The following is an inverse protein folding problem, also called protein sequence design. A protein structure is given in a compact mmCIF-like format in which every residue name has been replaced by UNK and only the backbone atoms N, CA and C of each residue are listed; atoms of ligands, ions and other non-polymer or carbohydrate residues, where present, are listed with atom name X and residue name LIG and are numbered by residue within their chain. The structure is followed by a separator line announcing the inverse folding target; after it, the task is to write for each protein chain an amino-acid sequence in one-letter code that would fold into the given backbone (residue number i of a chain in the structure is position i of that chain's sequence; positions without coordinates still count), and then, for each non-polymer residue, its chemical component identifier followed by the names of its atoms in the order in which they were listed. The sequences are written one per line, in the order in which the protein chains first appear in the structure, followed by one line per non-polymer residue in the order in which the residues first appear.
data_IF_342131231523
#
_entry.id   IF_342131231523
#
_cell.length_a   1.000
_cell.length_b   1.000
_cell.length_c   1.000
_cell.angle_alpha   90.00
_cell.angle_beta   90.00
_cell.angle_gamma   90.00
#
_symmetry.space_group_name_H-M   'P 1'
#
loop_
_entity.id
_entity.type
_entity.pdbx_description
1 polymer ?
#
# COMPACT_ATOMS: atom_id res chain seq x y z
N UNK A 1 58.09 39.47 43.18
CA UNK A 1 58.80 38.87 42.04
C UNK A 1 58.75 37.62 42.60
N UNK A 2 57.83 36.41 42.18
CA UNK A 2 58.36 35.62 41.58
C UNK A 2 57.43 35.14 40.01
N UNK A 3 58.41 34.73 38.87
CA UNK A 3 57.13 34.68 37.58
C UNK A 3 57.27 32.73 37.83
N UNK A 4 55.80 32.59 37.75
CA UNK A 4 55.52 31.17 37.89
C UNK A 4 55.72 31.05 36.01
N UNK A 5 56.69 29.96 35.43
CA UNK A 5 57.19 29.54 34.28
C UNK A 5 55.73 28.59 34.18
N UNK A 6 54.73 28.49 33.21
CA UNK A 6 54.35 27.40 32.59
C UNK A 6 54.46 26.62 31.30
N UNK A 7 54.72 25.07 31.52
CA UNK A 7 55.77 24.12 30.83
C UNK A 7 54.59 24.06 30.08
N UNK A 8 53.82 24.12 28.52
CA UNK A 8 52.65 23.54 28.16
C UNK A 8 53.61 22.26 27.63
N UNK A 9 53.03 20.90 27.60
CA UNK A 9 53.43 19.51 26.63
C UNK A 9 52.51 19.48 26.04
N UNK A 10 53.32 20.13 24.62
CA UNK A 10 52.70 19.22 23.49
C UNK A 10 52.64 18.06 23.43
N UNK A 11 51.78 17.26 23.09
CA UNK A 11 51.43 16.04 22.99
C UNK A 11 51.35 15.64 21.06
N UNK A 12 51.68 15.01 20.90
CA UNK A 12 52.09 14.67 18.84
C UNK A 12 51.24 13.41 18.75
N UNK A 13 49.89 13.50 18.26
CA UNK A 13 48.59 12.69 18.31
C UNK A 13 49.61 11.90 17.09
N UNK A 14 50.08 10.84 16.77
CA UNK A 14 50.14 9.72 15.89
C UNK A 14 49.09 9.52 15.11
N UNK A 15 48.26 10.00 14.19
CA UNK A 15 47.20 9.40 13.38
C UNK A 15 47.93 7.99 12.56
N UNK A 16 47.66 6.80 13.14
CA UNK A 16 47.57 5.68 12.53
C UNK A 16 46.45 5.67 11.14
N UNK A 17 47.26 5.64 9.78
CA UNK A 17 46.30 5.74 8.90
C UNK A 17 45.90 4.48 8.52
N UNK A 18 44.55 3.92 8.44
CA UNK A 18 44.15 2.86 7.83
C UNK A 18 44.35 2.50 6.65
N UNK A 19 44.67 0.90 6.17
CA UNK A 19 44.98 0.61 4.94
C UNK A 19 43.58 0.40 4.56
N UNK A 20 43.22 0.51 2.81
CA UNK A 20 41.98 0.03 2.62
C UNK A 20 42.05 -1.05 2.23
N UNK A 21 40.94 -1.56 2.66
CA UNK A 21 40.74 -3.25 2.96
C UNK A 21 40.71 -3.72 1.45
N UNK A 22 41.48 -4.93 0.85
CA UNK A 22 41.54 -5.58 -0.07
C UNK A 22 40.24 -6.62 -0.43
N UNK A 23 39.77 -7.30 0.93
CA UNK A 23 38.80 -8.10 0.85
C UNK A 23 37.13 -7.33 0.52
N UNK A 24 36.46 -8.27 -0.17
CA UNK A 24 35.11 -8.27 -0.28
C UNK A 24 34.41 -8.37 1.25
N UNK A 25 33.18 -7.69 1.60
CA UNK A 25 32.61 -7.59 3.01
C UNK A 25 31.97 -9.06 2.84
N UNK A 26 31.77 -9.35 4.31
CA UNK A 26 31.68 -10.79 4.70
C UNK A 26 29.89 -10.93 4.37
N UNK A 27 29.06 -11.96 4.17
CA UNK A 27 27.38 -12.42 4.31
C UNK A 27 27.20 -11.62 5.54
N UNK A 28 26.09 -11.03 5.39
CA UNK A 28 25.38 -10.40 6.41
C UNK A 28 23.88 -11.00 7.04
N UNK A 29 23.92 -10.47 7.83
CA UNK A 29 22.41 -10.93 8.62
C UNK A 29 21.11 -10.00 8.14
N UNK A 30 20.45 -10.79 7.58
CA UNK A 30 18.91 -10.03 7.05
C UNK A 30 18.01 -9.77 8.38
N UNK A 31 17.14 -8.89 8.24
CA UNK A 31 16.08 -8.77 8.58
C UNK A 31 14.81 -8.94 8.48
N UNK A 32 14.81 -9.71 7.65
CA UNK A 32 13.62 -9.73 6.50
C UNK A 32 13.78 -11.08 5.19
N UNK A 33 12.83 -10.61 4.53
CA UNK A 33 12.82 -11.22 3.16
C UNK A 33 14.24 -10.83 1.90
N UNK A 34 14.89 -11.43 2.34
CA UNK A 34 16.42 -11.54 1.36
C UNK A 34 16.48 -10.88 0.12
N UNK A 35 15.44 -11.44 -0.73
CA UNK A 35 15.63 -11.66 -1.92
C UNK A 35 14.67 -10.05 -2.53
N UNK A 36 13.81 -9.78 -1.25
CA UNK A 36 13.17 -8.47 -1.47
C UNK A 36 14.12 -7.04 -1.16
N UNK A 37 14.91 -7.07 0.22
CA UNK A 37 15.95 -6.35 0.49
C UNK A 37 16.90 -6.31 -1.38
N UNK A 38 17.00 -7.35 -1.34
CA UNK A 38 18.38 -6.99 -2.81
C UNK A 38 16.98 -6.84 -4.17
N UNK A 39 15.99 -6.90 -4.15
CA UNK A 39 15.28 -6.00 -4.82
C UNK A 39 15.43 -4.46 -5.07
N UNK A 40 15.32 -4.45 -3.94
CA UNK A 40 14.93 -2.83 -3.26
C UNK A 40 16.35 -2.18 -3.92
N UNK A 41 17.76 -3.28 -3.62
CA UNK A 41 19.41 -2.55 -4.05
C UNK A 41 19.16 -2.34 -5.37
N UNK A 42 18.87 -3.23 -6.23
CA UNK A 42 19.26 -3.58 -7.87
C UNK A 42 18.30 -2.56 -8.21
N UNK A 43 16.83 -1.98 -7.62
CA UNK A 43 16.00 -0.59 -7.80
C UNK A 43 16.79 0.43 -7.87
N UNK A 44 17.47 0.23 -6.46
CA UNK A 44 17.80 2.04 -6.52
C UNK A 44 19.39 2.26 -7.39
N UNK A 45 20.26 1.08 -7.70
CA UNK A 45 21.37 1.20 -7.64
C UNK A 45 21.70 0.43 -9.18
N UNK A 46 20.82 -0.64 -9.71
CA UNK A 46 21.43 -0.66 -10.72
C UNK A 46 20.47 -0.70 -11.95
N UNK A 47 18.72 -0.77 -12.09
CA UNK A 47 18.52 -0.58 -13.17
C UNK A 47 18.22 0.29 -14.06
N UNK A 48 18.96 1.43 -13.46
CA UNK A 48 18.90 2.81 -14.65
C UNK A 48 19.97 2.29 -15.30
N UNK A 49 20.67 1.71 -15.54
CA UNK A 49 21.83 1.21 -16.57
C UNK A 49 21.63 -0.68 -16.95
N UNK A 50 20.69 -1.21 -16.04
CA UNK A 50 20.97 -2.58 -16.23
C UNK A 50 19.45 -3.21 -16.16
N UNK A 51 18.75 -2.38 -16.68
CA UNK A 51 17.35 -2.54 -16.64
C UNK A 51 16.22 -2.66 -18.53
N UNK A 52 15.18 -2.19 -18.24
CA UNK A 52 14.26 -2.41 -19.50
C UNK A 52 14.97 -1.09 -20.66
N UNK A 53 15.36 0.40 -19.95
CA UNK A 53 15.61 1.46 -20.42
C UNK A 53 16.75 1.60 -20.95
N UNK A 54 17.71 0.64 -20.39
CA UNK A 54 18.91 1.09 -20.50
C UNK A 54 20.11 -0.48 -20.41
N UNK A 55 20.40 -1.16 -21.24
CA UNK A 55 21.29 -2.93 -20.92
C UNK A 55 23.25 -2.73 -21.01
N UNK A 56 23.11 -1.79 -20.26
CA UNK A 56 24.80 -1.67 -20.46
C UNK A 56 25.73 -2.84 -20.53
N UNK A 57 26.61 -3.46 -21.27
CA UNK A 57 27.01 -4.66 -21.79
C UNK A 57 26.55 -6.27 -21.60
N UNK A 58 25.14 -5.82 -22.02
CA UNK A 58 24.25 -6.81 -22.61
C UNK A 58 23.40 -7.33 -21.13
N UNK A 59 23.94 -6.71 -20.45
CA UNK A 59 23.12 -7.16 -18.92
C UNK A 59 21.74 -6.64 -18.38
N UNK A 60 20.69 -7.21 -17.82
CA UNK A 60 19.88 -6.73 -17.23
C UNK A 60 19.55 -7.75 -15.85
N UNK A 61 19.17 -6.91 -14.78
CA UNK A 61 19.26 -7.17 -13.72
C UNK A 61 17.39 -7.45 -13.14
N UNK A 62 17.05 -6.66 -13.73
CA UNK A 62 15.32 -6.62 -13.46
C UNK A 62 14.62 -7.70 -13.70
N UNK A 63 15.27 -8.66 -14.24
CA UNK A 63 14.41 -10.07 -15.12
C UNK A 63 15.32 -11.09 -14.50
N UNK A 64 14.81 -12.45 -13.72
CA UNK A 64 15.47 -13.79 -13.43
C UNK A 64 16.12 -13.77 -14.13
N UNK A 65 15.82 -14.53 -15.73
CA UNK A 65 16.08 -15.18 -16.45
C UNK A 65 17.21 -14.50 -17.10
N UNK A 66 16.84 -13.12 -17.41
CA UNK A 66 17.90 -12.49 -18.13
C UNK A 66 19.65 -11.76 -17.45
N UNK A 67 18.82 -11.82 -16.10
CA UNK A 67 20.32 -11.79 -14.90
C UNK A 67 21.04 -13.02 -15.12
N UNK A 68 20.21 -14.55 -15.06
CA UNK A 68 20.82 -15.75 -14.61
C UNK A 68 21.69 -16.04 -15.91
N UNK A 69 20.92 -15.60 -17.03
CA UNK A 69 21.82 -15.79 -18.86
C UNK A 69 23.08 -14.73 -18.42
N UNK A 70 23.35 -13.96 -17.86
CA UNK A 70 24.61 -13.07 -18.05
C UNK A 70 24.39 -11.57 -18.84
N UNK A 71 26.22 -11.55 -18.67
CA UNK A 71 26.10 -10.21 -19.92
C UNK A 71 27.04 -10.79 -21.44
N UNK A 72 27.74 -9.96 -21.80
CA UNK A 72 28.17 -10.21 -23.50
C UNK A 72 29.75 -10.68 -22.83
N UNK A 73 29.79 -10.35 -21.84
CA UNK A 73 31.19 -10.97 -20.81
C UNK A 73 30.90 -12.37 -20.26
N UNK A 74 29.78 -13.58 -20.50
CA UNK A 74 29.54 -14.31 -19.65
C UNK A 74 28.82 -13.98 -18.53
N UNK A 75 28.57 -15.41 -17.72
CA UNK A 75 27.42 -15.04 -16.41
C UNK A 75 28.23 -13.75 -15.54
N UNK A 76 27.21 -13.28 -14.82
CA UNK A 76 27.15 -12.45 -13.91
C UNK A 76 26.51 -12.97 -12.56
N UNK A 77 26.40 -13.96 -12.25
CA UNK A 77 25.99 -14.25 -10.95
C UNK A 77 25.63 -15.74 -11.19
N UNK A 78 26.30 -16.09 -9.92
CA UNK A 78 26.40 -17.97 -10.05
C UNK A 78 25.84 -18.25 -8.60
N UNK A 79 24.27 -18.66 -8.54
CA UNK A 79 23.88 -19.25 -7.78
C UNK A 79 24.55 -20.20 -6.89
N UNK A 80 24.42 -20.06 -5.52
CA UNK A 80 24.93 -20.73 -4.44
C UNK A 80 26.56 -20.44 -4.18
N UNK A 81 27.15 -19.00 -5.41
CA UNK A 81 28.65 -19.10 -5.12
C UNK A 81 28.33 -17.46 -5.59
N UNK A 82 28.36 -16.82 -3.84
CA UNK A 82 28.77 -15.36 -4.43
C UNK A 82 30.21 -14.87 -4.55
N UNK A 83 31.66 -15.93 -4.16
CA UNK A 83 32.67 -15.54 -4.38
C UNK A 83 33.05 -15.96 -5.98
N UNK A 84 32.39 -16.72 -6.17
CA UNK A 84 33.16 -16.48 -8.27
C UNK A 84 31.79 -15.80 -8.93
N UNK A 85 31.21 -15.05 -8.42
CA UNK A 85 30.30 -14.06 -9.05
C UNK A 85 30.62 -12.70 -9.27
N UNK A 86 30.93 -12.54 -10.42
CA UNK A 86 31.30 -11.51 -11.34
C UNK A 86 30.54 -10.03 -10.85
N UNK A 87 29.07 -10.40 -10.52
CA UNK A 87 28.46 -8.81 -9.43
C UNK A 87 29.08 -8.56 -8.84
N UNK A 88 29.35 -9.63 -7.64
CA UNK A 88 30.26 -9.37 -6.41
C UNK A 88 31.09 -8.77 -6.49
N UNK A 89 32.57 -9.09 -7.46
CA UNK A 89 33.42 -8.58 -7.54
C UNK A 89 33.65 -7.10 -8.44
N UNK A 90 32.34 -6.84 -8.83
CA UNK A 90 32.46 -5.74 -9.49
C UNK A 90 31.63 -4.85 -8.13
N UNK A 91 30.79 -4.74 -7.49
CA UNK A 91 30.45 -3.73 -6.36
C UNK A 91 31.27 -3.60 -5.56
N UNK A 92 32.32 -4.60 -5.39
CA UNK A 92 33.33 -4.52 -4.23
C UNK A 92 34.55 -4.28 -4.68
N UNK A 93 34.43 -3.84 -6.00
CA UNK A 93 35.60 -3.16 -6.41
C UNK A 93 37.20 -3.98 -6.47
N UNK A 94 36.70 -5.39 -6.55
CA UNK A 94 38.25 -6.35 -6.23
C UNK A 94 38.88 -6.69 -7.87
N UNK A 95 38.11 -6.30 -8.80
CA UNK A 95 38.29 -6.03 -10.53
C UNK A 95 39.29 -4.77 -10.57
N UNK A 96 40.19 -4.43 -11.28
CA UNK A 96 40.87 -3.52 -11.26
C UNK A 96 40.58 -2.53 -12.41
N UNK A 97 40.29 -0.99 -12.09
CA UNK A 97 39.56 -0.38 -13.49
C UNK A 97 37.88 -0.81 -13.50
N UNK A 98 37.78 -1.71 -12.69
CA UNK A 98 36.19 -2.02 -13.08
C UNK A 98 34.91 -2.30 -11.94
N UNK A 99 34.39 -1.14 -11.67
CA UNK A 99 33.92 -1.07 -10.58
C UNK A 99 32.39 -0.60 -10.78
N UNK A 100 31.54 -0.93 -9.96
CA UNK A 100 29.84 -0.72 -10.33
C UNK A 100 28.91 -0.04 -9.02
N UNK A 101 28.48 0.69 -8.68
CA UNK A 101 28.42 1.75 -9.62
C UNK A 101 29.55 2.66 -10.49
N UNK A 102 29.24 2.93 -11.63
CA UNK A 102 30.78 3.77 -12.55
C UNK A 102 30.75 5.04 -12.26
N UNK A 103 29.55 5.35 -11.85
CA UNK A 103 29.32 7.04 -11.13
C UNK A 103 28.24 7.22 -9.99
N UNK A 104 28.32 7.84 -9.24
CA UNK A 104 27.33 8.03 -7.77
C UNK A 104 27.71 7.39 -6.88
N UNK A 105 26.75 7.52 -5.50
CA UNK A 105 27.15 6.61 -4.11
C UNK A 105 27.54 4.66 -4.60
N UNK A 106 28.70 4.47 -3.98
CA UNK A 106 28.85 3.03 -3.78
C UNK A 106 27.89 2.16 -3.10
N UNK A 107 27.55 1.28 -3.36
CA UNK A 107 27.11 0.06 -2.44
C UNK A 107 27.84 0.42 -0.77
N UNK A 108 27.00 0.35 0.48
CA UNK A 108 27.95 0.02 1.14
C UNK A 108 28.03 -1.53 1.55
N UNK A 109 29.00 -1.53 2.37
CA UNK A 109 29.21 -2.93 2.80
C UNK A 109 28.27 -4.16 3.16
N UNK A 110 26.94 -3.66 4.00
CA UNK A 110 25.78 -4.35 4.32
C UNK A 110 25.20 -4.57 2.75
N UNK A 111 25.13 -4.06 1.82
CA UNK A 111 24.21 -3.80 1.12
C UNK A 111 24.87 -5.24 0.42
N UNK A 112 26.15 -4.90 -0.18
CA UNK A 112 27.02 -6.07 -0.39
C UNK A 112 27.13 -6.91 0.14
N UNK A 113 27.03 -7.10 1.24
CA UNK A 113 26.32 -8.26 2.40
C UNK A 113 25.18 -9.48 1.92
N UNK A 114 24.58 -8.32 2.14
CA UNK A 114 22.93 -9.06 1.46
C UNK A 114 22.95 -9.31 0.30
N UNK A 115 23.32 -8.72 -1.02
CA UNK A 115 23.41 -9.81 -1.99
C UNK A 115 24.57 -11.13 -2.35
N UNK A 116 25.63 -10.62 -1.49
CA UNK A 116 26.43 -12.08 -1.07
C UNK A 116 25.66 -13.03 -0.38
N UNK A 117 24.84 -12.56 0.73
CA UNK A 117 23.91 -13.77 1.61
C UNK A 117 22.86 -14.11 0.38
N UNK A 118 22.29 -13.20 -0.65
CA UNK A 118 21.13 -13.75 -1.47
C UNK A 118 21.60 -14.92 -2.71
N UNK A 119 23.25 -14.48 -2.91
CA UNK A 119 23.46 -15.10 -3.99
C UNK A 119 24.25 -16.79 -3.44
N UNK A 120 23.93 -16.41 -2.49
CA UNK A 120 24.66 -17.89 -1.56
C UNK A 120 23.57 -18.47 -1.55
N UNK A 121 22.21 -18.30 -1.42
CA UNK A 121 21.09 -18.58 -1.15
C UNK A 121 20.22 -19.28 -2.19
N UNK A 122 21.03 -18.99 -3.45
CA UNK A 122 20.05 -19.42 -4.81
C UNK A 122 20.07 -18.36 -5.87
N UNK A 123 20.27 -17.44 -5.52
CA UNK A 123 20.14 -16.06 -6.05
C UNK A 123 18.01 -16.48 -6.57
N UNK A 124 17.31 -16.47 -5.78
CA UNK A 124 16.22 -16.74 -5.91
C UNK A 124 15.32 -15.22 -5.66
N UNK A 125 14.53 -14.84 -6.96
CA UNK A 125 14.15 -13.65 -6.92
C UNK A 125 12.56 -13.92 -6.17
N UNK A 126 12.48 -12.96 -5.10
CA UNK A 126 11.17 -12.59 -4.76
C UNK A 126 10.30 -12.89 -5.74
N UNK A 127 8.98 -13.64 -6.11
CA UNK A 127 7.84 -14.01 -7.11
C UNK A 127 7.98 -14.97 -8.04
N UNK A 128 9.13 -16.03 -8.28
CA UNK A 128 9.21 -16.47 -9.58
C UNK A 128 8.43 -17.80 -9.70
N UNK A 129 7.49 -17.41 -10.03
CA UNK A 129 6.61 -18.53 -11.21
C UNK A 129 5.86 -17.81 -12.81
N UNK A 130 6.57 -19.03 -13.38
CA UNK A 130 7.00 -18.02 -14.55
C UNK A 130 5.92 -16.70 -15.68
N UNK A 131 6.66 -16.35 -16.54
CA UNK A 131 5.71 -15.84 -17.51
C UNK A 131 4.60 -14.52 -17.14
N UNK A 132 5.05 -12.88 -17.07
CA UNK A 132 4.73 -12.67 -18.55
C UNK A 132 4.45 -10.85 -17.83
N UNK A 133 4.79 -10.02 -19.12
CA UNK A 133 4.52 -8.42 -19.30
C UNK A 133 5.18 -7.26 -18.48
N UNK A 134 5.23 -6.48 -19.12
CA UNK A 134 6.49 -5.37 -19.12
C UNK A 134 4.91 -4.38 -17.72
N UNK A 135 4.92 -4.08 -16.53
CA UNK A 135 4.60 -3.77 -15.95
C UNK A 135 3.61 -4.22 -14.48
N UNK A 136 3.81 -5.62 -14.69
CA UNK A 136 3.18 -6.36 -13.49
C UNK A 136 4.10 -6.77 -12.14
N UNK A 137 4.20 -6.59 -11.16
CA UNK A 137 4.97 -7.08 -9.78
C UNK A 137 5.54 -8.57 -9.79
N UNK A 138 6.52 -9.07 -9.39
CA UNK A 138 7.20 -10.22 -10.09
C UNK A 138 6.44 -11.23 -9.20
N UNK A 139 5.15 -10.82 -8.25
CA UNK A 139 4.36 -11.94 -7.80
C UNK A 139 3.50 -12.58 -8.97
N UNK A 140 3.38 -11.60 -10.28
CA UNK A 140 2.23 -11.97 -11.07
C UNK A 140 1.00 -10.66 -10.68
N UNK A 141 0.54 -10.71 -9.25
CA UNK A 141 -0.16 -10.05 -8.91
C UNK A 141 0.47 -7.98 -8.59
N UNK A 142 -0.40 -7.18 -8.94
CA UNK A 142 -0.23 -5.87 -8.91
C UNK A 142 0.16 -5.36 -7.66
N UNK A 143 1.12 -4.71 -7.11
CA UNK A 143 0.80 -4.01 -5.69
C UNK A 143 0.03 -3.19 -5.62
N UNK A 144 -0.64 -2.85 -6.27
CA UNK A 144 -1.80 -1.83 -6.02
C UNK A 144 -2.89 -2.97 -5.46
N UNK A 145 -3.52 -2.53 -4.03
CA UNK A 145 -4.46 -3.40 -3.60
C UNK A 145 -6.18 -4.18 -4.12
N UNK A 146 -6.53 -3.22 -5.17
CA UNK A 146 -7.17 -3.72 -5.64
C UNK A 146 -7.16 -5.13 -7.26
N UNK A 147 -5.93 -5.45 -7.36
CA UNK A 147 -5.47 -6.58 -8.11
C UNK A 147 -4.55 -7.62 -7.41
N UNK A 148 -4.83 -7.70 -6.04
CA UNK A 148 -4.43 -8.64 -5.16
C UNK A 148 -5.42 -9.77 -4.84
N UNK A 149 -5.31 -11.25 -4.87
CA UNK A 149 -6.05 -11.91 -4.49
C UNK A 149 -6.85 -11.68 -3.12
N UNK A 150 -8.15 -11.88 -2.92
CA UNK A 150 -9.00 -11.20 -1.83
C UNK A 150 -8.49 -12.79 -0.49
N UNK A 151 -7.65 -12.40 0.41
CA UNK A 151 -7.81 -13.74 1.42
C UNK A 151 -8.42 -13.31 2.36
N UNK A 152 -9.27 -14.43 2.76
CA UNK A 152 -10.68 -14.18 4.10
C UNK A 152 -9.60 -14.22 5.47
N UNK A 153 -9.32 -13.05 5.99
CA UNK A 153 -8.36 -12.90 7.36
C UNK A 153 -9.34 -14.11 8.41
N UNK A 154 -9.03 -14.74 9.49
CA UNK A 154 -9.30 -15.31 10.53
C UNK A 154 -10.16 -14.19 11.37
N UNK A 155 -11.06 -14.50 11.69
CA UNK A 155 -11.49 -13.31 12.44
C UNK A 155 -11.22 -12.97 13.99
N UNK A 156 -11.10 -12.03 14.44
CA UNK A 156 -10.03 -11.83 15.91
C UNK A 156 -10.58 -12.14 16.77
N UNK A 157 -9.99 -13.26 18.35
CA UNK A 157 -11.26 -13.46 19.36
C UNK A 157 -11.15 -12.15 19.95
N UNK A 158 -12.31 -11.87 21.44
CA UNK A 158 -12.68 -10.70 21.60
C UNK A 158 -13.13 -11.22 22.75
N UNK A 159 -12.78 -10.24 24.25
CA UNK A 159 -13.18 -10.43 24.97
C UNK A 159 -14.68 -10.17 25.27
N UNK A 160 -15.11 -9.58 24.83
CA UNK A 160 -16.69 -8.97 24.92
C UNK A 160 -17.60 -9.39 23.22
N UNK A 161 -17.63 -11.19 23.46
CA UNK A 161 -18.40 -11.11 22.25
C UNK A 161 -19.72 -11.43 22.05
N UNK A 162 -20.29 -10.56 23.15
CA UNK A 162 -21.78 -10.72 23.80
C UNK A 162 -22.20 -8.95 22.81
N UNK A 163 -21.46 -8.34 22.81
CA UNK A 163 -21.35 -6.96 21.97
C UNK A 163 -21.60 -7.04 20.29
N UNK A 164 -20.96 -7.95 19.66
CA UNK A 164 -20.54 -8.01 18.09
C UNK A 164 -21.94 -9.09 17.74
N UNK A 165 -22.52 -8.31 16.70
CA UNK A 165 -23.56 -8.39 15.85
C UNK A 165 -23.13 -9.49 15.14
N UNK A 166 -21.98 -9.34 14.19
CA UNK A 166 -21.24 -10.02 13.28
C UNK A 166 -19.60 -10.38 13.35
N UNK A 167 -19.23 -10.73 12.21
CA UNK A 167 -18.14 -11.10 12.33
C UNK A 167 -16.75 -9.74 12.20
N UNK A 168 -17.16 -8.73 11.49
CA UNK A 168 -16.89 -7.20 11.27
C UNK A 168 -16.47 -6.54 12.45
N UNK A 169 -17.63 -6.51 13.25
CA UNK A 169 -17.62 -5.92 14.43
C UNK A 169 -16.57 -6.36 15.42
N UNK A 170 -16.06 -8.02 15.39
CA UNK A 170 -14.93 -8.40 16.07
C UNK A 170 -13.92 -7.97 15.75
N UNK A 171 -13.74 -7.26 14.18
CA UNK A 171 -12.46 -6.74 13.97
C UNK A 171 -12.43 -5.31 14.59
N UNK A 172 -13.40 -4.74 14.67
CA UNK A 172 -13.63 -2.77 15.42
C UNK A 172 -13.64 -3.06 16.76
N UNK A 173 -13.97 -4.45 17.37
CA UNK A 173 -13.97 -4.97 18.93
C UNK A 173 -12.36 -4.99 19.40
N UNK A 174 -11.86 -5.87 18.58
CA UNK A 174 -10.46 -6.57 18.54
C UNK A 174 -9.47 -5.27 19.06
N UNK A 175 -9.45 -4.59 18.07
CA UNK A 175 -9.19 -3.22 17.94
C UNK A 175 -8.95 -2.39 19.35
N UNK A 176 -9.99 -1.89 19.38
CA UNK A 176 -10.84 -1.08 20.86
C UNK A 176 -9.96 -2.04 22.19
N UNK A 177 -10.67 -2.93 22.22
CA UNK A 177 -10.02 -4.08 23.10
C UNK A 177 -8.39 -3.86 23.53
N UNK A 178 -7.38 -3.50 22.30
CA UNK A 178 -5.86 -3.31 22.10
C UNK A 178 -5.90 -2.22 22.82
N UNK A 179 -6.54 -0.95 22.66
CA UNK A 179 -6.43 0.16 22.64
C UNK A 179 -6.76 0.35 24.26
N UNK A 180 -7.75 -0.33 24.91
CA UNK A 180 -8.21 -0.01 26.45
C UNK A 180 -9.55 0.98 25.74
N UNK A 181 -10.05 0.56 25.24
CA UNK A 181 -11.40 1.67 24.80
C UNK A 181 -12.19 1.09 24.68
N UNK A 182 -13.63 1.53 25.13
CA UNK A 182 -14.77 0.83 25.29
C UNK A 182 -15.90 1.15 23.92
N UNK A 183 -16.55 0.34 23.46
CA UNK A 183 -17.67 0.91 22.39
C UNK A 183 -18.67 2.07 22.90
N UNK A 184 -18.76 3.31 22.12
CA UNK A 184 -19.59 4.00 22.57
C UNK A 184 -20.84 2.99 22.59
N UNK A 185 -22.12 3.45 24.15
CA UNK A 185 -23.48 3.21 23.85
C UNK A 185 -24.16 3.27 22.94
N UNK A 186 -25.08 2.36 22.31
CA UNK A 186 -26.05 2.99 21.27
C UNK A 186 -26.60 4.12 21.40
N UNK A 187 -26.72 4.53 20.56
CA UNK A 187 -27.79 5.95 20.24
C UNK A 187 -29.76 5.88 20.80
N UNK A 188 -29.97 6.58 21.27
CA UNK A 188 -31.70 6.69 21.81
C UNK A 188 -32.64 6.35 20.42
N UNK A 189 -33.12 5.93 20.18
CA UNK A 189 -34.54 5.29 19.16
C UNK A 189 -34.80 6.92 18.89
N UNK A 190 -35.24 7.53 19.07
CA UNK A 190 -35.24 8.56 18.79
C UNK A 190 -34.13 9.46 17.69
N UNK A 191 -33.23 9.84 17.96
CA UNK A 191 -31.49 9.95 17.02
C UNK A 191 -31.66 8.91 15.96
N UNK A 192 -31.63 7.94 16.14
CA UNK A 192 -31.51 6.52 15.07
C UNK A 192 -32.66 6.96 14.17
N UNK A 193 -33.94 7.15 14.28
CA UNK A 193 -34.88 7.65 13.25
C UNK A 193 -34.83 8.58 12.77
N UNK A 194 -34.24 9.72 13.57
CA UNK A 194 -33.92 10.87 12.81
C UNK A 194 -32.45 10.64 11.39
N UNK A 195 -31.26 9.78 12.04
CA UNK A 195 -30.43 9.96 11.47
C UNK A 195 -30.86 8.59 10.20
N UNK A 196 -31.59 7.58 10.01
CA UNK A 196 -32.10 7.28 9.21
C UNK A 196 -32.44 7.89 8.06
N UNK A 197 -34.21 8.64 8.46
CA UNK A 197 -34.48 9.49 7.43
C UNK A 197 -33.55 10.41 6.87
N UNK A 198 -32.77 11.27 7.25
CA UNK A 198 -31.64 12.71 7.12
C UNK A 198 -31.45 11.70 6.12
N UNK A 199 -30.49 10.47 6.21
CA UNK A 199 -29.53 9.65 5.75
C UNK A 199 -29.77 8.87 4.16
N UNK A 200 -31.18 8.13 4.64
CA UNK A 200 -31.84 7.75 3.95
C UNK A 200 -32.85 8.31 2.80
N UNK A 201 -33.72 9.21 2.80
CA UNK A 201 -34.74 9.71 2.14
C UNK A 201 -34.05 11.59 2.29
N UNK A 202 -33.13 11.89 2.92
CA UNK A 202 -33.48 13.29 2.92
C UNK A 202 -34.11 14.11 3.85
N UNK A 203 -35.12 13.40 4.26
CA UNK A 203 -35.92 14.37 5.17
C UNK A 203 -36.44 13.56 6.58
N UNK A 204 -36.71 14.89 7.51
CA UNK A 204 -36.68 14.45 8.82
C UNK A 204 -37.96 13.64 9.17
N UNK A 205 -37.84 12.53 10.11
CA UNK A 205 -39.13 12.18 10.18
C UNK A 205 -40.38 12.63 10.75
N UNK A 206 -41.74 12.51 10.73
CA UNK A 206 -42.39 12.95 11.21
C UNK A 206 -42.81 12.55 12.91
N UNK A 207 -43.42 13.89 13.34
CA UNK A 207 -43.40 13.37 15.08
C UNK A 207 -44.06 11.81 15.31
N UNK A 208 -45.47 11.74 14.42
CA UNK A 208 -45.90 10.36 14.61
C UNK A 208 -45.17 8.96 14.23
N UNK A 209 -44.69 9.17 13.42
CA UNK A 209 -43.44 8.18 12.81
C UNK A 209 -42.28 7.92 14.15
N UNK A 210 -41.39 8.48 14.54
CA UNK A 210 -40.63 8.97 15.82
C UNK A 210 -41.65 8.22 17.12
N UNK A 211 -42.46 8.76 17.83
CA UNK A 211 -43.52 8.38 18.44
C UNK A 211 -43.32 6.41 18.41
N UNK A 212 -44.05 6.04 17.22
CA UNK A 212 -44.08 4.53 16.43
C UNK A 212 -43.44 3.90 16.82
N UNK A 213 -42.02 4.27 16.33
CA UNK A 213 -40.33 3.74 16.45
C UNK A 213 -40.11 3.44 17.89
N UNK A 214 -40.08 4.53 18.65
CA UNK A 214 -39.98 4.42 19.97
C UNK A 214 -40.38 3.94 21.32
N UNK A 215 -41.86 3.59 20.96
CA UNK A 215 -43.12 2.92 21.28
C UNK A 215 -42.46 0.90 20.97
N UNK A 216 -42.36 1.00 20.10
CA UNK A 216 -42.20 -0.02 18.76
C UNK A 216 -40.95 -1.17 19.74
N UNK A 217 -41.53 -2.09 20.64
CA UNK A 217 -40.66 -3.10 20.98
C UNK A 217 -40.17 -4.44 20.70
N UNK A 218 -40.36 -4.58 19.11
CA UNK A 218 -40.18 -5.75 18.18
C UNK A 218 -38.86 -5.81 18.33
N UNK A 219 -38.10 -7.07 18.13
CA UNK A 219 -36.98 -7.13 18.00
C UNK A 219 -36.28 -7.09 16.63
N UNK A 220 -36.71 -6.98 16.20
CA UNK A 220 -36.72 -6.31 14.09
C UNK A 220 -37.26 -4.62 14.51
N UNK A 221 -37.74 -3.84 15.21
CA UNK A 221 -38.30 -2.40 15.00
C UNK A 221 -37.41 -1.88 14.42
N UNK A 222 -36.22 -1.46 14.36
CA UNK A 222 -35.18 -0.94 13.19
C UNK A 222 -35.07 -0.97 11.94
N UNK A 223 -35.31 -2.56 12.00
CA UNK A 223 -34.89 -2.75 10.55
C UNK A 223 -36.47 -3.04 9.42
N UNK A 224 -37.19 -2.94 10.40
CA UNK A 224 -38.50 -2.37 9.65
C UNK A 224 -38.41 -0.97 9.51
N UNK A 225 -38.09 -0.19 10.13
CA UNK A 225 -37.68 1.13 9.57
C UNK A 225 -36.94 1.71 8.16
N UNK A 226 -35.52 0.88 8.28
CA UNK A 226 -34.99 0.94 7.41
C UNK A 226 -35.52 0.27 6.05
N UNK A 227 -36.31 -0.55 6.20
CA UNK A 227 -37.38 -1.13 4.65
C UNK A 227 -38.02 -0.32 4.35
N UNK A 228 -38.79 0.36 5.40
CA UNK A 228 -39.51 1.24 5.03
C UNK A 228 -39.18 2.45 4.45
N UNK A 229 -38.24 2.85 4.93
CA UNK A 229 -37.08 3.89 4.29
C UNK A 229 -36.82 3.52 2.99
N UNK A 230 -36.47 2.58 2.85
CA UNK A 230 -35.65 1.97 1.61
C UNK A 230 -36.69 2.08 0.58
N UNK A 231 -38.11 1.33 0.89
CA UNK A 231 -39.09 1.34 0.00
C UNK A 231 -39.74 3.11 -0.17
N UNK A 232 -39.39 3.95 0.52
CA UNK A 232 -39.90 5.04 0.27
C UNK A 232 -39.24 6.03 -0.93
N UNK A 233 -40.46 6.26 -2.03
CA UNK A 233 -40.13 7.13 -3.46
C UNK A 233 -38.85 8.09 -2.66
N UNK A 234 -39.17 8.31 -1.63
CA UNK A 234 -37.80 9.85 -1.61
C UNK A 234 -36.55 8.87 -1.55
N UNK A 235 -36.64 7.85 -1.40
CA UNK A 235 -35.17 7.34 -1.28
C UNK A 235 -34.38 7.38 -2.54
N UNK A 236 -35.25 7.41 -3.54
CA UNK A 236 -34.46 7.25 -5.52
C UNK A 236 -34.52 9.04 -5.53
N UNK A 237 -35.25 9.60 -4.55
CA UNK A 237 -34.83 11.31 -4.75
C UNK A 237 -33.68 11.89 -4.38
N UNK A 238 -33.28 11.49 -2.92
CA UNK A 238 -32.48 11.63 -2.55
C UNK A 238 -31.30 11.20 -3.03
N UNK A 239 -31.18 9.72 -3.03
CA UNK A 239 -29.89 9.02 -3.81
C UNK A 239 -29.41 9.35 -5.49
N UNK A 240 -30.39 9.24 -6.24
CA UNK A 240 -30.26 10.77 -7.78
C UNK A 240 -29.29 11.69 -7.87
N UNK A 241 -29.49 12.28 -6.72
CA UNK A 241 -28.92 14.02 -6.29
C UNK A 241 -27.59 13.64 -6.71
N UNK A 242 -27.06 12.69 -5.92
CA UNK A 242 -25.65 11.86 -5.80
C UNK A 242 -24.74 11.51 -7.29
N UNK A 243 -25.83 10.86 -7.81
CA UNK A 243 -25.18 10.76 -9.22
C UNK A 243 -25.24 12.08 -10.27
N UNK A 244 -26.35 12.22 -10.13
CA UNK A 244 -27.08 13.66 -10.99
C UNK A 244 -25.88 14.66 -11.32
N UNK A 245 -25.20 15.00 -9.91
CA UNK A 245 -24.30 16.05 -9.76
C UNK A 245 -23.09 15.56 -10.37
N UNK A 246 -22.61 13.82 -9.85
CA UNK A 246 -21.27 13.28 -10.96
C UNK A 246 -21.50 13.38 -12.47
N UNK A 247 -22.64 13.24 -13.02
CA UNK A 247 -23.25 13.32 -13.96
C UNK A 247 -23.36 14.92 -14.72
N UNK A 248 -22.91 15.76 -14.13
CA UNK A 248 -23.04 17.17 -14.42
C UNK A 248 -24.19 17.62 -14.72
N UNK A 249 -25.41 16.75 -14.22
CA UNK A 249 -26.89 16.97 -14.20
C UNK A 249 -27.61 18.29 -14.40
N UNK A 250 -28.33 19.16 -15.44
CA UNK A 250 -29.00 20.49 -15.71
C UNK A 250 -30.40 20.71 -15.79
N UNK A 251 -31.15 21.80 -15.79
CA UNK A 251 -31.90 21.30 -16.66
C UNK A 251 -31.89 23.23 -17.16
N UNK A 252 -30.44 23.73 -17.69
CA UNK A 252 -30.41 24.41 -18.63
C UNK A 252 -29.00 24.20 -19.18
N UNK A 253 -28.37 25.32 -19.86
CA UNK A 253 -27.33 24.78 -20.55
C UNK A 253 -26.41 25.98 -19.46
N UNK A 254 -26.79 26.72 -18.94
CA UNK A 254 -25.46 27.53 -18.00
C UNK A 254 -25.06 28.97 -18.76
N UNK A 255 -23.76 28.91 -18.53
CA UNK A 255 -22.98 29.65 -18.64
C UNK A 255 -23.02 30.64 -19.99
N UNK A 256 -22.97 31.63 -20.05
CA UNK A 256 -22.59 32.44 -21.06
C UNK A 256 -23.96 32.25 -21.86
N UNK A 257 -24.93 31.51 -22.21
CA UNK A 257 -26.35 30.88 -22.63
C UNK A 257 -27.33 29.95 -22.08
N UNK A 258 -27.56 30.57 -21.18
CA UNK A 258 -28.81 29.58 -20.50
C UNK A 258 -29.67 29.08 -20.73
N UNK A 259 -29.93 28.39 -21.80
CA UNK A 259 -30.55 27.77 -22.65
C UNK A 259 -31.31 26.88 -22.03
N UNK A 260 -32.95 26.71 -21.40
CA UNK A 260 -33.35 25.40 -21.39
C UNK A 260 -33.49 23.95 -21.99
N UNK A 261 -33.23 23.02 -21.30
CA UNK A 261 -32.67 21.57 -21.77
C UNK A 261 -33.97 20.88 -21.98
N UNK A 262 -35.30 21.41 -22.80
CA UNK A 262 -36.80 20.70 -22.40
C UNK A 262 -36.95 19.57 -22.24
N UNK A 263 -35.92 18.55 -22.14
CA UNK A 263 -36.25 17.00 -22.08
C UNK A 263 -35.26 16.22 -20.86
N UNK A 264 -34.38 17.28 -20.56
CA UNK A 264 -33.05 16.96 -19.53
C UNK A 264 -34.39 16.19 -18.31
N UNK A 265 -35.61 16.43 -17.67
CA UNK A 265 -35.69 15.84 -16.64
C UNK A 265 -36.48 14.41 -17.09
N UNK A 266 -36.36 14.26 -18.22
CA UNK A 266 -36.99 12.52 -18.58
C UNK A 266 -35.67 11.59 -17.98
N UNK A 267 -34.17 12.29 -17.87
CA UNK A 267 -33.11 11.08 -17.36
C UNK A 267 -32.96 11.45 -16.02
N UNK A 268 -33.30 12.55 -15.47
CA UNK A 268 -33.86 12.93 -13.90
C UNK A 268 -34.62 11.89 -13.52
N UNK A 269 -35.83 11.88 -13.74
CA UNK A 269 -36.61 10.57 -13.85
C UNK A 269 -36.48 9.43 -13.96
N UNK A 270 -35.72 9.32 -15.12
CA UNK A 270 -35.64 7.86 -15.15
C UNK A 270 -34.26 7.37 -13.86
N UNK A 271 -33.57 8.19 -13.36
CA UNK A 271 -32.19 7.92 -12.46
C UNK A 271 -33.07 7.80 -11.34
N UNK A 272 -34.15 8.29 -10.54
CA UNK A 272 -34.68 8.40 -9.69
C UNK A 272 -35.40 6.85 -9.48
N UNK A 273 -36.09 6.66 -10.95
CA UNK A 273 -36.78 5.60 -11.04
C UNK A 273 -35.57 4.23 -10.85
N UNK A 274 -34.89 4.11 -11.43
CA UNK A 274 -33.49 3.22 -11.22
C UNK A 274 -33.09 3.21 -10.12
N UNK A 275 -32.96 4.19 -9.31
CA UNK A 275 -32.61 3.73 -7.69
C UNK A 275 -33.92 3.42 -6.81
N UNK A 276 -35.27 3.92 -7.47
CA UNK A 276 -36.08 3.07 -6.43
C UNK A 276 -36.36 1.77 -7.21
N UNK A 277 -35.90 1.54 -8.25
CA UNK A 277 -36.40 -0.09 -8.03
C UNK A 277 -35.28 -1.46 -8.64
N UNK A 278 -33.92 -0.58 -7.41
CA UNK A 278 -32.30 -1.32 -7.85
C UNK A 278 -32.21 -2.02 -9.02
N UNK A 279 -31.53 -0.81 -9.67
CA UNK A 279 -31.90 -1.31 -10.92
C UNK A 279 -30.11 -1.37 -11.66
#
# INVERSE_FOLDING_TARGET
MPLLSAFLIWAALAGAAVAPSTQSPQPAESRGDVAREVASIFQARCFVCHGAGQQMNGLRLDRREDALRGSNSGPVIVPGNSGESKLIHMVSGTISGKIMPPAGERLTPREIGIIRTWIDQGAEWSGSAGEKAEGSDPTGQSPHWAFRSLRRPAVPAVKNGNWARNAIDNFILARLEAEGVEPSPEASKSALIRRLSLDLIGLPPTPEEVAAFVADEAPNAYERVVDRLLDSPHYGEKWARHWLDLARYSDSDGYRGDGLRPHAWRYRRWVIEAFNRDL
#
